data_IF_870135229573
#
_entry.id   IF_870135229573
#
_cell.length_a   1.000
_cell.length_b   1.000
_cell.length_c   1.000
_cell.angle_alpha   90.00
_cell.angle_beta   90.00
_cell.angle_gamma   90.00
#
_symmetry.space_group_name_H-M   'P 1'
#
loop_
_entity.id
_entity.type
_entity.pdbx_description
1 polymer ?
#
# COMPACT_ATOMS: atom_id res chain seq x y z
N UNK A 1 30.87 19.70 0.22
CA UNK A 1 29.21 20.58 0.68
C UNK A 1 28.69 19.02 -0.53
N UNK A 2 29.22 18.65 -1.32
CA UNK A 2 27.93 17.82 -2.16
C UNK A 2 26.72 16.52 -1.06
N UNK A 3 27.70 16.16 0.48
CA UNK A 3 26.92 15.38 1.22
C UNK A 3 25.77 15.60 2.16
N UNK A 4 25.54 17.12 1.70
CA UNK A 4 24.72 17.57 3.08
C UNK A 4 23.45 18.39 1.71
N UNK A 5 23.56 18.27 1.11
CA UNK A 5 22.44 18.61 -0.05
C UNK A 5 21.29 17.10 0.03
N UNK A 6 22.17 16.10 0.05
CA UNK A 6 21.73 14.92 0.08
C UNK A 6 20.80 13.93 1.30
N UNK A 7 21.09 14.81 1.95
CA UNK A 7 20.30 14.36 3.52
C UNK A 7 19.06 14.97 3.67
N UNK A 8 18.90 16.31 3.05
CA UNK A 8 17.76 17.49 2.93
C UNK A 8 16.56 16.61 2.14
N UNK A 9 17.10 15.66 1.13
CA UNK A 9 16.28 15.29 0.13
C UNK A 9 15.08 14.14 1.00
N UNK A 10 16.12 13.27 1.95
CA UNK A 10 15.76 12.17 2.53
C UNK A 10 14.75 12.19 3.91
N UNK A 11 15.38 13.52 4.09
CA UNK A 11 13.91 14.52 5.33
C UNK A 11 12.35 14.72 4.65
N UNK A 12 12.59 15.31 2.83
CA UNK A 12 11.42 15.75 3.30
C UNK A 12 10.11 15.40 2.40
N UNK A 13 10.97 13.37 1.72
CA UNK A 13 9.82 12.29 1.19
C UNK A 13 8.93 12.10 2.73
N UNK A 14 8.98 12.32 3.56
CA UNK A 14 8.44 11.50 4.66
C UNK A 14 7.32 12.16 5.29
N UNK A 15 7.41 13.68 4.54
CA UNK A 15 6.34 14.64 4.99
C UNK A 15 5.12 14.76 3.30
N UNK A 16 4.86 13.97 2.92
CA UNK A 16 3.86 14.04 1.49
C UNK A 16 2.34 12.42 2.24
N UNK A 17 2.13 12.13 2.99
CA UNK A 17 0.85 11.06 3.06
C UNK A 17 0.23 11.24 3.86
N UNK A 18 -0.82 11.60 3.71
CA UNK A 18 -1.96 11.91 4.40
C UNK A 18 -2.73 10.63 5.31
N UNK A 19 -2.71 9.24 4.82
CA UNK A 19 -3.08 8.25 4.82
C UNK A 19 -2.17 7.73 6.40
N UNK A 20 -3.29 7.80 7.20
CA UNK A 20 -3.06 7.15 8.74
C UNK A 20 -2.41 5.81 8.92
N UNK A 21 -1.94 4.90 9.77
CA UNK A 21 -1.09 3.48 9.77
C UNK A 21 -1.51 2.72 9.24
N UNK A 22 -2.79 2.64 9.11
CA UNK A 22 -3.44 1.13 8.53
C UNK A 22 -3.25 1.33 7.14
N UNK A 23 -4.11 2.76 6.89
CA UNK A 23 -3.80 2.46 4.74
C UNK A 23 -2.12 2.76 4.42
N UNK A 24 -0.93 2.91 5.21
CA UNK A 24 0.17 2.74 4.83
C UNK A 24 0.82 1.29 4.89
N UNK A 25 -0.04 0.82 5.91
CA UNK A 25 0.15 -1.05 6.07
C UNK A 25 -0.34 -1.92 5.03
N UNK A 26 -1.49 -1.61 4.88
CA UNK A 26 -2.37 -1.58 3.24
C UNK A 26 -1.19 -1.48 1.72
N UNK A 27 -0.93 -0.71 1.43
CA UNK A 27 -0.16 -0.13 0.86
C UNK A 27 0.78 -1.39 0.22
N UNK A 28 1.75 -1.05 1.83
CA UNK A 28 2.72 -2.52 1.81
C UNK A 28 2.43 -3.91 1.66
N UNK A 29 1.41 -4.29 1.95
CA UNK A 29 0.71 -5.49 1.82
C UNK A 29 0.53 -5.87 0.57
N UNK A 30 -0.29 -4.63 -0.33
CA UNK A 30 -1.09 -5.25 -1.50
C UNK A 30 0.51 -4.64 -2.40
N UNK A 31 1.64 -4.28 -2.37
CA UNK A 31 2.85 -4.25 -3.14
C UNK A 31 3.74 -5.25 -2.73
N UNK A 32 4.07 -5.89 -1.41
CA UNK A 32 4.20 -7.14 -0.99
C UNK A 32 3.82 -8.55 -2.17
N UNK A 33 2.65 -8.50 -2.06
CA UNK A 33 1.86 -9.46 -2.92
C UNK A 33 1.90 -9.10 -4.65
N UNK A 34 1.78 -7.58 -5.18
CA UNK A 34 2.01 -7.84 -6.35
C UNK A 34 3.19 -7.77 -6.95
N UNK A 35 4.26 -8.16 -6.17
CA UNK A 35 5.85 -8.05 -6.18
C UNK A 35 6.25 -9.51 -6.76
N UNK A 36 5.99 -10.58 -5.51
CA UNK A 36 5.86 -11.70 -5.68
C UNK A 36 4.95 -12.58 -4.88
N UNK A 37 3.77 -12.92 -5.32
CA UNK A 37 2.31 -13.35 -4.70
C UNK A 37 2.92 -14.52 -4.14
N UNK A 38 3.56 -15.36 -4.32
CA UNK A 38 3.87 -16.74 -4.17
C UNK A 38 4.66 -16.44 -3.12
N UNK A 39 6.04 -15.44 -2.58
CA UNK A 39 6.67 -15.58 -1.94
C UNK A 39 5.95 -14.81 -0.21
N UNK A 40 5.07 -14.06 -1.25
CA UNK A 40 3.93 -13.23 -0.20
C UNK A 40 2.75 -14.45 0.42
N UNK A 41 2.35 -15.21 -0.07
CA UNK A 41 1.55 -16.62 0.45
C UNK A 41 2.39 -17.06 1.38
N UNK A 42 3.28 -17.55 1.26
CA UNK A 42 4.24 -18.60 1.83
C UNK A 42 5.01 -17.64 3.03
N UNK A 43 5.30 -16.57 3.31
CA UNK A 43 5.75 -15.96 4.45
C UNK A 43 4.82 -15.41 5.34
N UNK A 44 3.29 -14.83 4.78
CA UNK A 44 2.43 -14.73 5.53
C UNK A 44 0.99 -15.88 5.78
N UNK A 45 1.08 -16.78 5.43
CA UNK A 45 0.91 -18.15 5.48
C UNK A 45 -1.25 -17.89 4.76
N UNK A 46 -0.76 -17.06 3.44
CA UNK A 46 -1.61 -16.32 2.94
C UNK A 46 -2.40 -17.47 1.70
N UNK A 47 -3.76 -17.47 2.07
CA UNK A 47 -4.37 -18.10 1.19
C UNK A 47 -4.59 -16.92 -0.03
N UNK A 48 -4.29 -17.34 -1.39
CA UNK A 48 -4.36 -16.12 -2.47
C UNK A 48 -5.25 -17.14 -3.34
N UNK A 49 -6.47 -15.81 -4.02
CA UNK A 49 -8.01 -17.38 -4.55
C UNK A 49 -7.50 -16.60 -6.20
N UNK A 50 -6.65 -16.06 -6.35
CA UNK A 50 -6.48 -15.31 -8.02
C UNK A 50 -4.96 -16.27 -8.63
N UNK A 51 -5.11 -15.99 -9.65
CA UNK A 51 -4.00 -16.55 -10.41
C UNK A 51 -3.12 -15.11 -10.97
N UNK A 52 -2.43 -14.28 -9.66
CA UNK A 52 -1.86 -13.82 -9.23
C UNK A 52 -0.46 -13.87 -9.80
N UNK A 53 0.37 -13.34 -10.81
CA UNK A 53 1.39 -13.07 -11.28
C UNK A 53 2.42 -12.00 -10.48
N UNK A 54 3.91 -11.63 -10.78
CA UNK A 54 4.08 -10.64 -10.57
C UNK A 54 3.60 -9.27 -11.31
N UNK A 55 3.74 -8.17 -11.00
CA UNK A 55 3.12 -6.91 -11.52
C UNK A 55 3.54 -5.44 -10.77
N UNK A 56 3.81 -4.67 -11.11
CA UNK A 56 4.79 -3.54 -11.04
C UNK A 56 3.74 -2.90 -9.77
N UNK A 57 4.54 -2.33 -8.72
CA UNK A 57 4.28 -1.95 -7.56
C UNK A 57 3.17 -0.87 -7.76
N UNK A 58 2.37 0.03 -6.74
CA UNK A 58 1.62 0.93 -6.67
C UNK A 58 1.88 1.92 -6.30
N UNK A 59 1.84 3.18 -6.64
CA UNK A 59 1.64 4.33 -5.65
C UNK A 59 0.72 4.89 -5.49
N UNK A 60 1.21 5.89 -4.06
CA UNK A 60 0.02 6.27 -3.39
C UNK A 60 -0.70 7.51 -4.01
N UNK A 61 -1.78 8.01 -4.52
CA UNK A 61 -2.66 9.00 -5.01
C UNK A 61 -3.81 9.83 -4.45
N UNK A 62 -3.15 10.90 -3.75
CA UNK A 62 -4.18 11.86 -2.79
C UNK A 62 -5.38 12.01 -3.57
N UNK A 63 -5.61 12.00 -4.60
CA UNK A 63 -6.83 12.37 -5.29
C UNK A 63 -8.04 10.64 -5.43
N UNK A 64 -6.90 9.42 -5.09
CA UNK A 64 -7.82 8.04 -4.83
C UNK A 64 -7.72 7.67 -3.51
N UNK A 65 -6.68 8.81 -2.68
CA UNK A 65 -7.28 8.55 -1.09
C UNK A 65 -8.12 9.57 -0.80
N UNK A 66 -8.65 10.29 -1.05
CA UNK A 66 -9.86 11.26 -1.49
C UNK A 66 -11.03 10.64 -1.71
N UNK A 67 -10.93 9.54 -2.93
CA UNK A 67 -12.38 8.96 -3.56
C UNK A 67 -12.71 8.17 -2.43
N UNK A 68 -12.00 7.10 -1.97
CA UNK A 68 -11.60 5.98 -0.74
C UNK A 68 -12.35 6.44 0.62
N UNK A 69 -11.60 7.57 0.29
CA UNK A 69 -12.41 8.23 1.97
C UNK A 69 -13.65 8.59 1.98
N UNK A 70 -13.73 9.37 0.46
CA UNK A 70 -15.30 9.84 0.69
C UNK A 70 -16.39 8.65 0.25
N UNK A 71 -15.63 7.57 -0.43
CA UNK A 71 -17.01 5.90 -0.16
C UNK A 71 -16.86 5.65 0.86
N UNK A 72 -16.38 5.22 1.82
CA UNK A 72 -16.10 4.62 3.10
C UNK A 72 -16.75 5.58 4.17
N UNK A 73 -16.95 6.52 4.26
CA UNK A 73 -17.90 7.75 4.56
C UNK A 73 -19.13 7.38 4.60
N UNK A 74 -19.49 7.63 3.02
CA UNK A 74 -20.11 7.72 2.61
C UNK A 74 -21.62 6.24 2.34
N UNK A 75 -21.00 5.31 2.46
CA UNK A 75 -21.68 3.83 2.78
C UNK A 75 -20.87 3.32 4.40
N UNK A 76 -20.64 4.15 4.96
CA UNK A 76 -20.50 4.05 6.26
C UNK A 76 -21.97 4.11 7.06
N UNK A 77 -22.37 4.82 6.60
CA UNK A 77 -23.83 5.99 7.43
C UNK A 77 -24.97 4.45 7.41
N UNK A 78 -25.79 4.52 8.46
CA UNK A 78 -27.07 3.10 8.51
C UNK A 78 -27.90 3.37 7.49
N UNK A 79 -28.11 4.33 6.96
CA UNK A 79 -28.99 4.80 5.27
C UNK A 79 -28.43 4.04 4.10
N UNK A 80 -27.14 4.14 4.03
CA UNK A 80 -26.86 3.50 2.56
C UNK A 80 -26.63 1.86 2.78
N UNK A 81 -27.00 1.43 1.30
CA UNK A 81 -26.34 0.29 1.15
C UNK A 81 -24.46 0.42 1.13
N UNK A 82 -23.83 -1.02 1.60
CA UNK A 82 -23.14 -1.50 1.07
C UNK A 82 -22.62 -1.99 -0.22
N UNK A 83 -22.36 -1.17 -1.04
CA UNK A 83 -22.09 -1.18 -2.35
C UNK A 83 -21.24 -0.48 -3.45
N UNK A 84 -20.34 -0.51 -4.42
CA UNK A 84 -19.47 0.40 -5.13
C UNK A 84 -20.05 1.29 -5.66
N UNK A 85 -21.47 1.47 -5.68
CA UNK A 85 -22.12 2.76 -5.84
C UNK A 85 -22.03 3.48 -4.78
N UNK A 86 -22.02 4.55 -5.17
CA UNK A 86 -22.09 6.01 -4.00
C UNK A 86 -23.23 6.22 -3.37
N UNK A 87 -23.41 6.41 -1.96
CA UNK A 87 -25.19 6.60 -1.62
C UNK A 87 -26.17 7.18 -2.28
N UNK A 88 -27.47 6.76 -2.48
CA UNK A 88 -28.46 7.41 -3.34
C UNK A 88 -28.32 8.83 -2.85
N UNK A 89 -28.44 9.19 -1.64
CA UNK A 89 -28.26 10.81 -0.90
C UNK A 89 -27.22 11.64 -1.59
N UNK A 90 -26.02 11.11 -2.14
CA UNK A 90 -25.06 11.79 -2.60
C UNK A 90 -25.01 11.70 -4.40
N UNK A 91 -25.50 10.96 -4.78
CA UNK A 91 -24.84 10.29 -6.58
C UNK A 91 -25.44 11.88 -7.38
N UNK A 92 -26.52 12.92 -6.81
CA UNK A 92 -25.74 14.13 -7.20
C UNK A 92 -24.93 15.01 -7.35
N UNK A 93 -23.83 14.74 -6.50
CA UNK A 93 -23.22 15.60 -6.27
C UNK A 93 -21.60 14.81 -7.57
N UNK A 94 -21.56 13.79 -8.04
CA UNK A 94 -21.35 13.30 -9.14
C UNK A 94 -22.15 13.03 -10.66
N UNK A 95 -23.07 13.31 -10.60
CA UNK A 95 -24.19 13.24 -11.81
C UNK A 95 -24.12 11.93 -12.11
N UNK A 96 -24.34 10.73 -10.96
CA UNK A 96 -24.19 9.63 -11.02
C UNK A 96 -24.46 9.03 -9.73
N UNK A 97 -24.68 7.50 -9.33
CA UNK A 97 -24.22 6.27 -8.15
C UNK A 97 -23.23 5.49 -8.58
N UNK A 98 -22.54 5.79 -10.09
CA UNK A 98 -21.67 4.68 -9.71
C UNK A 98 -20.10 5.01 -9.87
N UNK A 99 -19.73 4.12 -9.20
CA UNK A 99 -18.09 4.25 -9.26
C UNK A 99 -17.38 4.92 -10.02
N UNK A 100 -17.47 4.80 -11.17
CA UNK A 100 -16.64 5.50 -12.23
C UNK A 100 -17.26 6.98 -11.83
N UNK A 101 -18.18 7.37 -11.56
CA UNK A 101 -18.90 8.99 -11.56
C UNK A 101 -17.93 9.72 -10.44
N UNK A 102 -17.89 8.97 -9.18
CA UNK A 102 -17.39 9.48 -8.32
C UNK A 102 -15.93 9.69 -8.61
N UNK A 103 -15.20 8.32 -8.65
CA UNK A 103 -13.78 8.63 -8.70
C UNK A 103 -13.35 9.41 -10.12
N UNK A 104 -14.16 9.68 -10.87
CA UNK A 104 -13.81 10.98 -12.28
C UNK A 104 -13.72 12.79 -11.51
N UNK A 105 -14.72 12.85 -10.54
CA UNK A 105 -14.78 13.72 -9.72
C UNK A 105 -13.19 14.17 -9.08
N UNK A 106 -12.84 12.74 -8.19
CA UNK A 106 -11.32 13.08 -7.91
C UNK A 106 -10.57 13.13 -8.46
N UNK A 107 -10.08 12.06 -9.16
CA UNK A 107 -9.39 11.58 -9.93
C UNK A 107 -9.90 11.80 -11.98
N UNK A 108 -9.96 12.81 -12.35
CA UNK A 108 -10.15 12.62 -13.46
C UNK A 108 -9.51 12.36 -14.87
N UNK A 109 -8.18 12.12 -14.56
CA UNK A 109 -7.42 11.58 -15.42
C UNK A 109 -7.24 9.58 -15.18
N UNK A 110 -7.84 9.38 -13.91
CA UNK A 110 -7.89 8.07 -13.91
C UNK A 110 -8.54 7.22 -15.05
N UNK A 111 -7.58 6.49 -15.10
CA UNK A 111 -8.35 5.04 -16.06
C UNK A 111 -8.26 3.74 -15.77
N UNK A 112 -8.52 2.78 -16.39
CA UNK A 112 -8.20 1.49 -15.72
C UNK A 112 -9.07 1.09 -14.66
N UNK A 113 -9.47 1.91 -13.88
CA UNK A 113 -10.20 2.22 -12.17
C UNK A 113 -10.83 0.53 -12.08
N UNK A 114 -10.61 0.25 -10.69
CA UNK A 114 -11.25 -0.85 -9.87
C UNK A 114 -10.92 -0.50 -8.99
N UNK A 115 -12.56 -0.70 -8.01
CA UNK A 115 -12.14 -0.70 -6.52
C UNK A 115 -12.33 -1.89 -5.75
N UNK A 116 -12.10 -2.09 -4.07
CA UNK A 116 -12.31 -3.16 -3.36
C UNK A 116 -12.99 -2.65 -2.61
N UNK A 117 -13.64 -3.08 -1.82
CA UNK A 117 -14.15 -2.78 -0.54
C UNK A 117 -14.39 -3.97 0.81
N UNK A 118 -14.68 -3.49 2.36
CA UNK A 118 -15.17 -4.16 3.08
C UNK A 118 -15.81 -3.76 4.31
N UNK A 119 -16.53 -4.90 4.72
CA UNK A 119 -17.44 -4.21 5.59
C UNK A 119 -17.06 -5.22 6.92
N UNK A 120 -16.77 -4.30 7.82
CA UNK A 120 -16.79 -5.15 9.35
C UNK A 120 -15.71 -5.20 10.27
N UNK A 121 -14.32 -5.51 9.55
CA UNK A 121 -13.15 -6.29 10.18
C UNK A 121 -12.56 -4.33 10.43
N UNK A 122 -11.96 -4.47 11.48
CA UNK A 122 -11.60 -2.96 12.48
C UNK A 122 -10.22 -2.96 12.11
N UNK A 123 -9.27 -3.75 11.63
CA UNK A 123 -7.64 -4.27 11.22
C UNK A 123 -7.56 -4.55 9.93
N UNK A 124 -6.81 -3.47 9.74
CA UNK A 124 -6.50 -4.40 8.27
C UNK A 124 -5.57 -5.41 7.56
N UNK A 125 -5.08 -6.36 8.80
CA UNK A 125 -4.77 -7.60 8.48
C UNK A 125 -5.67 -8.48 8.08
N UNK A 126 -6.81 -8.68 8.97
CA UNK A 126 -7.77 -9.19 8.05
C UNK A 126 -8.73 -8.48 7.10
N UNK A 127 -8.53 -7.17 6.61
CA UNK A 127 -9.21 -6.54 5.50
C UNK A 127 -8.49 -7.46 4.16
N UNK A 128 -6.87 -7.66 4.43
CA UNK A 128 -5.92 -8.23 3.28
C UNK A 128 -6.33 -9.75 3.34
N UNK A 129 -6.57 -10.25 4.28
CA UNK A 129 -6.54 -11.51 4.32
C UNK A 129 -8.29 -12.00 3.77
N UNK A 130 -9.21 -11.55 3.72
CA UNK A 130 -10.83 -11.04 3.46
C UNK A 130 -10.22 -11.27 1.63
N UNK A 131 -9.54 -9.77 1.54
CA UNK A 131 -9.39 -9.82 -0.12
C UNK A 131 -8.62 -10.59 -1.00
N UNK A 132 -7.48 -11.37 -0.59
CA UNK A 132 -6.90 -12.31 -1.30
C UNK A 132 -7.18 -13.55 -1.31
N UNK A 133 -8.34 -14.18 -0.26
CA UNK A 133 -9.50 -15.24 -0.32
C UNK A 133 -10.04 -14.90 -1.02
N UNK A 134 -10.46 -14.06 -1.60
CA UNK A 134 -12.04 -13.39 -2.52
C UNK A 134 -11.27 -13.15 -3.71
N UNK A 135 -11.91 -14.18 -5.02
CA UNK A 135 -11.34 -14.21 -6.48
C UNK A 135 -11.22 -12.61 -6.65
N UNK A 136 -12.55 -12.06 -7.17
CA UNK A 136 -12.56 -10.32 -7.44
C UNK A 136 -11.58 -9.32 -6.56
N UNK A 137 -11.43 -9.32 -5.64
CA UNK A 137 -10.70 -8.33 -4.49
C UNK A 137 -9.27 -8.84 -4.75
N UNK A 138 -9.14 -9.97 -5.18
CA UNK A 138 -7.44 -10.75 -4.98
C UNK A 138 -7.20 -10.13 -6.79
N UNK A 139 -8.06 -10.26 -8.02
CA UNK A 139 -7.57 -9.85 -9.08
C UNK A 139 -7.78 -8.69 -9.09
N UNK A 140 -8.44 -7.62 -8.33
CA UNK A 140 -8.65 -6.32 -8.55
C UNK A 140 -7.12 -5.72 -7.90
N UNK A 141 -6.94 -5.89 -6.74
CA UNK A 141 -5.24 -6.09 -6.57
C UNK A 141 -4.50 -6.41 -6.73
N UNK A 142 -4.33 -7.81 -7.71
CA UNK A 142 -3.07 -7.96 -8.97
C UNK A 142 -3.45 -7.34 -10.06
N UNK A 143 -4.31 -6.10 -10.31
CA UNK A 143 -4.45 -5.61 -11.70
C UNK A 143 -3.08 -4.98 -12.54
N UNK A 144 -2.82 -5.66 -13.45
CA UNK A 144 -1.51 -5.22 -14.41
C UNK A 144 -1.60 -4.03 -14.52
N UNK A 145 -2.95 -3.44 -15.14
CA UNK A 145 -2.77 -1.46 -15.71
C UNK A 145 -2.80 -0.63 -14.17
N UNK A 146 -3.19 -0.73 -13.42
CA UNK A 146 -3.10 0.23 -12.17
C UNK A 146 -1.66 0.14 -12.19
N UNK A 147 -1.38 1.89 -11.59
CA UNK A 147 0.23 2.15 -11.41
C UNK A 147 -0.29 2.79 -9.99
N UNK A 148 -1.55 3.38 -9.68
CA UNK A 148 -1.66 4.08 -8.41
C UNK A 148 -2.59 3.91 -7.40
N UNK A 149 -2.81 3.52 -6.10
CA UNK A 149 -3.73 3.47 -5.43
C UNK A 149 -3.92 4.55 -4.06
N UNK A 150 -5.48 4.68 -3.66
CA UNK A 150 -5.58 5.16 -2.79
C UNK A 150 -6.57 4.30 -1.86
N UNK A 151 -6.50 4.34 -0.92
CA UNK A 151 -7.26 4.26 0.76
C UNK A 151 -7.71 4.37 1.40
N UNK A 152 -8.73 4.20 2.25
CA UNK A 152 -9.13 4.32 3.42
C UNK A 152 -9.88 3.75 4.30
N UNK A 153 -10.31 3.81 5.33
CA UNK A 153 -10.91 2.87 6.50
C UNK A 153 -11.61 3.97 7.85
N UNK A 154 -12.86 3.70 7.49
CA UNK A 154 -13.78 4.79 7.96
C UNK A 154 -14.27 3.66 9.31
N UNK A 155 -13.94 4.24 10.36
CA UNK A 155 -14.57 2.91 11.94
C UNK A 155 -15.41 3.49 11.87
N UNK A 156 -16.48 4.51 11.81
CA UNK A 156 -18.09 4.94 11.96
C UNK A 156 -19.15 3.87 11.44
N UNK A 157 -19.50 3.27 12.59
CA UNK A 157 -21.10 2.62 12.38
C UNK A 157 -20.58 1.33 12.48
N UNK A 158 -19.85 0.80 11.14
CA UNK A 158 -19.91 -0.32 9.90
C UNK A 158 -18.24 -0.54 10.01
N UNK A 159 -17.56 0.03 10.22
CA UNK A 159 -15.73 -0.27 10.01
C UNK A 159 -16.12 -0.42 8.28
N UNK A 160 -15.78 0.41 7.13
CA UNK A 160 -16.03 0.23 5.85
C UNK A 160 -14.40 0.58 5.81
N UNK A 161 -13.99 -0.13 5.00
CA UNK A 161 -12.70 0.02 3.96
C UNK A 161 -12.71 -0.21 2.63
N UNK A 162 -12.03 1.03 2.33
CA UNK A 162 -12.78 1.16 0.22
C UNK A 162 -10.92 1.13 -0.32
N UNK A 163 -10.59 0.37 -0.83
CA UNK A 163 -9.20 1.00 -1.71
C UNK A 163 -9.42 0.99 -3.35
N UNK A 164 -9.15 1.86 -3.78
CA UNK A 164 -9.13 2.37 -5.11
C UNK A 164 -7.92 2.57 -6.21
N UNK A 165 -8.10 1.37 -7.17
CA UNK A 165 -6.53 1.38 -7.79
C UNK A 165 -7.47 1.59 -9.40
N UNK A 166 -6.52 2.81 -9.85
CA UNK A 166 -6.09 3.06 -11.06
C UNK A 166 -4.96 2.93 -12.04
N UNK A 167 -4.81 3.21 -13.30
CA UNK A 167 -3.58 4.00 -14.03
C UNK A 167 -3.68 5.29 -14.13
N UNK A 168 -3.10 6.26 -13.61
CA UNK A 168 -2.78 7.82 -13.45
C UNK A 168 -1.62 8.37 -14.49
N UNK A 169 -0.82 7.06 -15.58
CA UNK A 169 -0.02 7.46 -16.18
C UNK A 169 1.16 7.93 -15.68
N UNK A 170 1.38 7.65 -14.40
CA UNK A 170 2.96 8.46 -13.72
C UNK A 170 4.00 8.00 -14.23
N UNK A 171 4.72 8.57 -14.74
CA UNK A 171 5.90 8.38 -16.06
C UNK A 171 7.20 8.74 -14.63
N UNK A 172 6.96 9.65 -13.86
CA UNK A 172 8.21 10.48 -13.11
C UNK A 172 8.01 10.58 -12.08
N UNK A 173 7.82 9.06 -11.07
CA UNK A 173 7.82 9.06 -9.57
C UNK A 173 8.69 9.46 -9.27
N UNK A 174 9.35 10.00 -7.81
CA UNK A 174 10.31 10.18 -7.32
C UNK A 174 10.77 8.82 -6.71
N UNK A 175 11.99 8.50 -6.41
CA UNK A 175 11.83 6.91 -5.36
C UNK A 175 11.23 7.50 -4.14
N UNK A 176 10.04 6.33 -3.73
CA UNK A 176 9.91 6.71 -2.48
C UNK A 176 10.10 5.31 -1.94
N UNK A 177 10.28 5.56 -0.62
CA UNK A 177 10.54 4.16 0.51
C UNK A 177 9.37 4.21 2.02
N UNK A 178 8.43 3.45 1.76
CA UNK A 178 7.44 2.76 2.52
C UNK A 178 8.20 1.89 3.59
N UNK A 179 8.08 2.42 4.78
CA UNK A 179 8.69 1.09 5.48
C UNK A 179 7.78 1.56 7.13
N UNK A 180 7.07 0.03 7.30
CA UNK A 180 6.37 0.15 8.30
C UNK A 180 6.85 -1.01 9.35
N UNK A 181 6.43 -1.32 10.80
CA UNK A 181 6.26 -2.17 11.58
C UNK A 181 5.08 -2.53 12.10
N UNK A 182 5.20 -3.63 12.43
CA UNK A 182 3.43 -4.29 13.33
C UNK A 182 4.05 -4.59 14.54
N UNK A 183 3.72 -4.06 15.42
CA UNK A 183 4.44 -3.68 16.83
C UNK A 183 3.58 -5.06 17.16
N UNK A 184 2.91 -6.02 17.26
CA UNK A 184 1.83 -7.28 17.09
C UNK A 184 2.31 -8.51 16.79
N UNK A 185 2.78 -8.40 15.41
CA UNK A 185 3.97 -9.53 14.70
C UNK A 185 5.27 -9.38 14.77
N UNK A 186 5.90 -8.27 15.21
CA UNK A 186 7.51 -8.43 15.50
C UNK A 186 8.26 -8.28 14.20
N UNK A 187 7.20 -7.77 13.24
CA UNK A 187 8.19 -7.55 12.08
C UNK A 187 7.82 -6.30 11.18
N UNK A 188 8.71 -5.80 10.50
CA UNK A 188 8.69 -4.40 10.02
C UNK A 188 8.62 -4.76 7.98
N UNK A 189 8.44 -4.18 7.39
CA UNK A 189 8.80 -4.45 5.91
C UNK A 189 8.55 -2.90 5.07
N UNK A 190 9.80 -2.59 4.83
CA UNK A 190 10.14 -1.55 4.19
C UNK A 190 9.62 -1.51 1.92
N UNK A 191 9.21 -0.90 1.41
CA UNK A 191 9.32 -0.70 -0.43
C UNK A 191 9.60 0.28 -0.66
N UNK A 192 10.46 -0.13 -1.42
CA UNK A 192 11.26 1.04 -2.56
C UNK A 192 11.08 0.89 -3.67
N UNK A 193 11.12 1.85 -4.20
CA UNK A 193 10.76 2.08 -5.84
C UNK A 193 12.00 3.26 -6.31
N UNK A 194 13.45 2.62 -6.25
CA UNK A 194 14.49 2.98 -6.65
C UNK A 194 14.78 2.47 -8.42
N UNK A 195 14.14 3.40 -9.18
CA UNK A 195 14.28 3.47 -10.85
C UNK A 195 13.89 2.09 -11.50
N UNK A 196 12.73 1.88 -11.89
CA UNK A 196 11.89 0.66 -12.27
C UNK A 196 12.19 -0.97 -11.75
N UNK A 197 13.07 -0.77 -10.62
CA UNK A 197 13.47 -1.98 -9.53
C UNK A 197 12.75 -1.94 -8.56
N UNK A 198 11.64 -2.70 -7.78
CA UNK A 198 11.02 -2.78 -6.79
C UNK A 198 11.87 -3.25 -5.82
N UNK A 199 12.45 -2.75 -4.16
CA UNK A 199 13.12 -3.42 -3.96
C UNK A 199 12.13 -3.62 -2.14
N UNK A 200 12.38 -5.20 -1.50
CA UNK A 200 11.75 -5.35 -0.52
C UNK A 200 12.57 -5.60 0.85
N UNK A 201 12.72 -5.20 1.83
CA UNK A 201 12.59 -5.33 3.03
C UNK A 201 11.96 -6.14 3.91
N UNK A 202 11.94 -7.29 4.43
CA UNK A 202 11.00 -8.04 5.39
C UNK A 202 12.11 -8.09 6.58
N UNK A 203 11.84 -7.34 8.14
CA UNK A 203 12.71 -7.99 9.35
C UNK A 203 11.51 -8.59 9.93
N UNK A 204 11.68 -9.62 10.88
CA UNK A 204 10.85 -10.08 11.43
C UNK A 204 12.39 -10.70 12.90
N UNK A 205 11.95 -9.96 13.99
CA UNK A 205 12.49 -10.74 15.66
C UNK A 205 12.13 -11.62 15.95
N UNK A 206 12.92 -13.13 15.53
CA UNK A 206 12.38 -14.49 15.96
C UNK A 206 12.84 -14.99 16.66
N UNK A 207 13.77 -14.24 17.81
CA UNK A 207 14.35 -14.23 18.75
C UNK A 207 15.89 -14.61 18.74
N UNK A 208 16.31 -14.70 17.92
CA UNK A 208 17.50 -14.78 17.73
C UNK A 208 18.71 -14.12 16.48
N UNK A 209 17.72 -14.44 15.90
CA UNK A 209 18.50 -13.64 14.01
C UNK A 209 17.72 -12.53 13.26
N UNK A 210 18.05 -11.43 13.48
CA UNK A 210 17.16 -10.07 12.50
C UNK A 210 17.76 -10.47 11.27
N UNK A 211 16.70 -11.44 10.39
CA UNK A 211 16.92 -11.59 9.00
C UNK A 211 16.23 -10.58 8.52
N UNK A 212 17.26 -9.45 7.51
CA UNK A 212 16.58 -8.74 6.51
C UNK A 212 16.51 -9.34 5.25
N UNK A 213 15.63 -9.87 4.09
CA UNK A 213 16.14 -10.18 2.49
C UNK A 213 15.71 -8.52 2.32
N UNK A 214 16.77 -8.29 1.71
CA UNK A 214 16.70 -6.53 1.11
C UNK A 214 17.43 -7.02 -0.59
N UNK A 215 16.89 -6.33 -1.47
CA UNK A 215 16.78 -6.66 -3.23
C UNK A 215 17.61 -5.17 -3.50
N UNK A 216 18.51 -4.47 -2.76
CA UNK A 216 19.08 -3.12 -3.44
C UNK A 216 20.03 -3.25 -4.48
N UNK A 217 19.90 -1.86 -4.96
CA UNK A 217 21.42 -1.34 -5.07
C UNK A 217 21.96 -0.81 -4.46
N UNK A 218 23.01 -0.77 -4.07
CA UNK A 218 23.69 -0.32 -2.67
C UNK A 218 23.65 1.12 -2.39
N UNK A 219 23.19 1.43 -1.09
CA UNK A 219 22.44 2.97 -0.84
C UNK A 219 22.72 3.47 0.52
N UNK A 220 22.03 4.43 1.10
CA UNK A 220 22.20 4.62 2.57
C UNK A 220 20.49 4.81 2.65
N UNK A 221 19.50 4.28 3.92
CA UNK A 221 18.09 4.43 3.85
C UNK A 221 18.19 4.69 5.40
N UNK A 222 16.88 5.56 5.62
CA UNK A 222 16.22 5.95 7.03
C UNK A 222 15.13 5.09 7.20
N UNK A 223 14.98 4.95 8.24
CA UNK A 223 13.76 3.65 8.44
C UNK A 223 13.45 4.30 9.79
N UNK A 224 11.84 4.94 9.64
CA UNK A 224 10.96 5.34 10.86
C UNK A 224 10.47 4.56 11.62
N UNK A 225 10.06 4.03 13.01
CA UNK A 225 9.49 3.47 13.81
C UNK A 225 8.05 4.21 14.05
N UNK A 226 7.15 3.27 14.68
CA UNK A 226 5.78 4.02 15.15
C UNK A 226 6.11 4.86 16.01
N UNK A 227 7.12 5.22 17.07
CA UNK A 227 7.49 6.07 18.20
C UNK A 227 8.26 7.16 17.37
N UNK A 228 8.45 7.54 16.40
CA UNK A 228 8.68 8.24 15.91
C UNK A 228 10.37 8.70 15.71
N UNK A 229 11.04 7.85 16.31
CA UNK A 229 12.50 7.01 16.33
C UNK A 229 13.23 6.80 14.89
N UNK A 230 13.82 7.67 14.61
CA UNK A 230 14.51 6.84 13.22
C UNK A 230 15.20 6.69 13.77
N UNK A 231 15.95 5.40 12.79
CA UNK A 231 17.01 4.58 13.04
C UNK A 231 17.61 4.36 11.34
N UNK A 232 18.62 4.74 11.68
CA UNK A 232 19.65 4.65 10.35
C UNK A 232 19.92 3.00 9.88
N UNK A 233 19.72 2.55 8.87
CA UNK A 233 19.72 1.46 8.42
C UNK A 233 20.42 1.43 7.24
N UNK A 234 22.06 0.53 7.20
CA UNK A 234 22.77 0.25 6.55
C UNK A 234 22.68 -0.78 5.48
N UNK A 235 22.23 -0.53 4.13
CA UNK A 235 22.44 -2.15 3.34
C UNK A 235 23.74 -1.85 2.53
N UNK A 236 24.26 -3.02 2.63
CA UNK A 236 25.57 -3.31 1.94
C UNK A 236 24.96 -4.80 0.56
N UNK A 237 25.08 -4.35 -0.83
CA UNK A 237 25.06 -5.18 -1.44
C UNK A 237 25.62 -6.40 -1.19
N UNK A 238 24.93 -7.69 -1.06
CA UNK A 238 25.07 -9.26 -1.24
C UNK A 238 25.14 -9.40 -2.67
N UNK A 239 25.92 -10.25 -2.76
CA UNK A 239 26.34 -10.84 -4.30
C UNK A 239 25.30 -11.37 -4.13
N UNK A 240 24.78 -11.69 -5.81
CA UNK A 240 23.64 -12.11 -6.72
C UNK A 240 22.93 -13.50 -5.74
N UNK A 241 23.68 -13.78 -4.82
CA UNK A 241 23.53 -15.49 -5.40
C UNK A 241 23.70 -15.92 -4.01
N UNK A 242 23.42 -15.00 -2.57
CA UNK A 242 23.25 -14.75 -1.55
C UNK A 242 23.28 -13.60 -0.26
N UNK A 243 22.26 -13.03 -0.53
CA UNK A 243 22.66 -11.58 0.02
C UNK A 243 22.03 -11.71 1.67
N UNK A 244 23.54 -11.58 2.23
CA UNK A 244 23.83 -11.04 3.62
C UNK A 244 23.28 -10.00 4.15
N UNK A 245 22.32 -9.16 4.91
CA UNK A 245 22.58 -8.13 5.06
C UNK A 245 23.07 -7.83 6.59
N UNK A 246 24.16 -7.13 6.91
CA UNK A 246 24.25 -6.90 8.61
C UNK A 246 23.82 -5.33 8.67
N UNK A 247 23.05 -5.23 9.86
CA UNK A 247 22.57 -4.29 10.64
C UNK A 247 23.60 -3.97 11.65
N UNK A 248 24.57 -2.57 11.73
CA UNK A 248 25.17 -1.94 12.57
C UNK A 248 24.24 -1.09 13.12
#
# INVERSE_FOLDING_TARGET
MRRFLFLLLVAAMAAAFSGGNDTRYFYLHVNLFRSDPQRYAREFRQEIACGAVPTRVLFPASCLEEAAAYQADSVARASCPISHETCPQDCGRFGGCGYTERLRSFCPNATAAVEVLSQGPRRVRRILDLFFRSPGHCAHLSRPSADSIGADLTRVDRNVFVADLAFLNRTDLPPFITAWCDPEERWCAASTTLTNESALVVWSDDGQKKRAAAWFAPGFFRAENISGKATNVWFTAGSKTSPRYAIR
#
